data_IF_908129127792
#
_entry.id   IF_908129127792
#
_cell.length_a   1.000
_cell.length_b   1.000
_cell.length_c   1.000
_cell.angle_alpha   90.00
_cell.angle_beta   90.00
_cell.angle_gamma   90.00
#
_symmetry.space_group_name_H-M   'P 1'
#
loop_
_entity.id
_entity.type
_entity.pdbx_description
1 polymer ?
#
# COMPACT_ATOMS: atom_id res chain seq x y z
N UNK A 1 6.55 21.27 -24.09
CA UNK A 1 6.32 21.29 -22.57
C UNK A 1 5.05 22.71 -22.35
N UNK A 2 5.42 23.92 -22.39
CA UNK A 2 4.89 24.71 -21.70
C UNK A 2 3.52 24.72 -22.58
N UNK A 3 3.47 24.02 -24.15
CA UNK A 3 2.27 24.47 -24.63
C UNK A 3 1.55 23.13 -24.16
N UNK A 4 2.16 22.12 -24.21
CA UNK A 4 1.36 20.96 -23.91
C UNK A 4 0.74 20.94 -22.56
N UNK A 5 1.23 21.57 -21.25
CA UNK A 5 0.99 21.62 -20.07
C UNK A 5 -0.72 22.42 -20.12
N UNK A 6 -0.91 23.58 -20.86
CA UNK A 6 -1.76 24.63 -20.95
C UNK A 6 -2.83 23.73 -21.97
N UNK A 7 -2.62 22.79 -22.92
CA UNK A 7 -3.88 21.77 -23.55
C UNK A 7 -3.91 20.70 -22.13
N UNK A 8 -3.30 19.92 -21.45
CA UNK A 8 -3.92 19.44 -20.29
C UNK A 8 -4.28 20.20 -19.44
N UNK A 9 -4.33 21.38 -19.16
CA UNK A 9 -5.07 22.07 -18.06
C UNK A 9 -6.21 22.29 -18.80
N UNK A 10 -6.52 22.95 -20.16
CA UNK A 10 -7.86 23.14 -20.53
C UNK A 10 -8.76 21.87 -20.79
N UNK A 11 -8.16 20.22 -20.63
CA UNK A 11 -9.06 19.21 -21.26
C UNK A 11 -9.37 19.19 -19.56
N UNK A 12 -8.76 19.08 -18.48
CA UNK A 12 -9.16 18.64 -17.31
C UNK A 12 -10.25 19.74 -16.89
N UNK A 13 -10.03 20.79 -17.40
CA UNK A 13 -11.30 21.97 -17.04
C UNK A 13 -12.50 21.31 -17.76
N UNK A 14 -12.25 21.13 -18.72
CA UNK A 14 -13.16 20.40 -19.68
C UNK A 14 -14.27 19.32 -19.15
N UNK A 15 -13.57 18.47 -18.57
CA UNK A 15 -14.03 17.39 -18.00
C UNK A 15 -14.47 17.32 -16.08
N UNK A 16 -14.49 18.98 -16.03
CA UNK A 16 -14.31 18.52 -14.88
C UNK A 16 -15.93 18.23 -14.06
N UNK A 17 -16.09 17.33 -13.35
CA UNK A 17 -17.33 16.96 -12.45
C UNK A 17 -17.36 17.83 -11.38
N UNK A 18 -17.85 18.88 -10.86
CA UNK A 18 -17.96 19.36 -9.59
C UNK A 18 -18.77 18.84 -8.71
N UNK A 19 -19.86 18.13 -9.32
CA UNK A 19 -20.65 17.37 -8.43
C UNK A 19 -20.27 16.27 -7.86
N UNK A 20 -19.18 15.10 -8.52
CA UNK A 20 -18.55 13.81 -7.77
C UNK A 20 -17.16 15.03 -7.25
N UNK A 21 -16.81 15.99 -7.71
CA UNK A 21 -15.74 16.33 -6.59
C UNK A 21 -16.43 16.67 -5.19
N UNK A 22 -17.97 17.44 -5.35
CA UNK A 22 -18.07 17.51 -3.61
C UNK A 22 -18.51 16.51 -3.37
N UNK A 23 -18.73 15.57 -3.49
CA UNK A 23 -19.44 14.52 -2.98
C UNK A 23 -18.15 13.57 -2.52
N UNK A 24 -16.77 13.76 -3.04
CA UNK A 24 -15.64 12.87 -2.67
C UNK A 24 -15.32 14.02 -1.41
N UNK A 25 -15.59 14.87 -1.11
CA UNK A 25 -15.12 16.11 0.01
C UNK A 25 -15.66 15.75 0.96
N UNK A 26 -16.69 15.60 0.54
CA UNK A 26 -18.20 15.22 1.25
C UNK A 26 -17.40 13.97 2.83
N UNK A 27 -17.19 12.90 1.85
CA UNK A 27 -17.01 11.77 1.97
C UNK A 27 -15.61 11.53 3.08
N UNK A 28 -14.34 12.09 2.13
CA UNK A 28 -13.42 12.58 3.14
C UNK A 28 -13.83 12.78 4.37
N UNK A 29 -14.27 14.05 4.46
CA UNK A 29 -14.27 14.62 5.92
C UNK A 29 -14.95 13.57 6.76
N UNK A 30 -15.53 12.75 6.49
CA UNK A 30 -16.27 11.49 7.18
C UNK A 30 -15.03 10.83 7.55
N UNK A 31 -14.45 10.35 6.44
CA UNK A 31 -13.27 8.99 6.62
C UNK A 31 -12.35 10.07 7.74
N UNK A 32 -11.95 10.62 7.27
CA UNK A 32 -11.19 12.05 8.52
C UNK A 32 -11.26 12.09 9.39
N UNK A 33 -12.41 12.03 9.41
CA UNK A 33 -13.25 12.69 11.20
C UNK A 33 -12.86 13.80 11.35
N UNK A 34 -13.20 14.55 9.98
CA UNK A 34 -13.10 15.84 10.21
C UNK A 34 -14.02 17.02 9.68
N UNK A 35 -13.84 18.34 9.31
CA UNK A 35 -15.04 19.59 8.68
C UNK A 35 -14.30 19.29 7.21
N UNK A 36 -15.66 19.59 5.96
CA UNK A 36 -14.64 19.24 5.17
C UNK A 36 -14.46 20.41 4.18
N UNK A 37 -14.16 21.30 5.74
CA UNK A 37 -13.30 22.45 4.84
C UNK A 37 -11.70 22.53 5.41
N UNK A 38 -11.62 21.66 6.07
CA UNK A 38 -10.34 21.20 6.96
C UNK A 38 -9.09 21.70 6.28
N UNK A 39 -8.12 21.75 6.71
CA UNK A 39 -6.67 21.71 5.61
C UNK A 39 -6.56 20.05 5.08
N UNK A 40 -7.09 19.67 5.85
CA UNK A 40 -6.67 17.87 5.58
C UNK A 40 -7.56 17.17 4.21
N UNK A 41 -8.68 17.55 4.61
CA UNK A 41 -9.52 17.49 3.28
C UNK A 41 -9.16 18.22 2.13
N UNK A 42 -8.57 19.47 2.46
CA UNK A 42 -7.88 20.36 1.02
C UNK A 42 -6.64 19.89 0.19
N UNK A 43 -6.15 19.03 1.10
CA UNK A 43 -4.67 18.25 1.00
C UNK A 43 -5.20 17.11 0.22
N UNK A 44 -6.25 16.40 0.05
CA UNK A 44 -6.47 15.01 -0.35
C UNK A 44 -7.12 15.69 -1.76
N UNK A 45 -7.98 16.74 -1.85
CA UNK A 45 -8.41 16.64 -2.69
C UNK A 45 -7.63 17.71 -3.44
N UNK A 46 -6.60 18.08 -3.80
CA UNK A 46 -5.35 18.89 -3.93
C UNK A 46 -4.66 17.36 -4.68
N UNK A 47 -4.44 16.37 -4.00
CA UNK A 47 -3.55 15.13 -4.66
C UNK A 47 -4.30 14.60 -5.51
N UNK A 48 -5.86 14.37 -5.64
CA UNK A 48 -6.87 13.79 -6.42
C UNK A 48 -6.98 15.06 -7.51
N UNK A 49 -7.03 16.03 -7.55
CA UNK A 49 -6.24 16.98 -8.88
C UNK A 49 -4.94 16.78 -9.46
N UNK A 50 -4.05 16.20 -8.81
CA UNK A 50 -3.04 16.16 -9.15
C UNK A 50 -2.89 15.07 -10.31
N UNK A 51 -3.56 14.09 -10.20
CA UNK A 51 -3.69 12.57 -10.35
C UNK A 51 -4.74 12.68 -11.35
N UNK A 52 -5.76 13.79 -11.29
CA UNK A 52 -6.60 14.11 -12.54
C UNK A 52 -5.69 14.84 -13.61
N UNK A 53 -4.78 15.55 -13.15
CA UNK A 53 -4.00 16.40 -14.13
C UNK A 53 -2.91 15.68 -15.19
N UNK A 54 -2.52 14.45 -14.34
CA UNK A 54 -1.21 13.95 -14.57
C UNK A 54 -2.41 12.63 -15.95
N UNK A 55 -3.36 12.57 -14.97
CA UNK A 55 -4.08 11.49 -16.18
C UNK A 55 -4.46 12.01 -17.59
N UNK A 56 -4.56 13.64 -17.59
CA UNK A 56 -4.93 14.40 -18.78
C UNK A 56 -3.14 14.70 -19.48
N UNK A 57 -2.48 14.42 -19.40
CA UNK A 57 -0.66 14.56 -19.75
C UNK A 57 0.09 15.98 -19.22
N UNK A 58 -0.39 16.23 -18.08
CA UNK A 58 0.26 17.04 -17.42
C UNK A 58 1.54 16.33 -16.82
N UNK A 59 2.86 17.27 -16.89
CA UNK A 59 3.80 16.91 -16.85
C UNK A 59 4.38 17.02 -15.96
N UNK A 60 4.17 17.73 -14.87
CA UNK A 60 4.56 17.35 -13.46
C UNK A 60 3.98 16.81 -12.41
N UNK A 61 3.13 15.84 -13.26
CA UNK A 61 2.38 14.94 -11.96
C UNK A 61 2.06 13.78 -12.20
N UNK A 62 3.57 13.32 -13.11
CA UNK A 62 3.50 12.06 -13.84
C UNK A 62 3.09 10.56 -12.59
N UNK A 63 3.66 11.12 -11.46
CA UNK A 63 3.64 9.75 -10.84
C UNK A 63 2.65 10.37 -9.55
N UNK A 64 1.69 11.32 -9.52
CA UNK A 64 0.91 11.62 -8.63
C UNK A 64 -0.05 10.47 -7.57
N UNK A 65 -0.27 9.54 -8.53
CA UNK A 65 -1.19 8.20 -8.38
C UNK A 65 -0.86 7.99 -7.42
N UNK A 66 0.55 7.19 -7.24
CA UNK A 66 1.22 6.47 -6.35
C UNK A 66 1.27 7.38 -4.76
N UNK A 67 1.74 8.39 -5.34
CA UNK A 67 1.14 9.81 -3.65
C UNK A 67 0.42 9.97 -3.29
N UNK A 68 -0.98 10.10 -3.55
CA UNK A 68 -2.43 9.73 -3.47
C UNK A 68 -3.01 8.26 -3.09
N UNK A 69 -2.38 7.37 -3.28
CA UNK A 69 -2.76 5.43 -3.07
C UNK A 69 -1.55 5.70 -1.70
N UNK A 70 -0.35 5.76 -1.67
CA UNK A 70 0.17 6.03 -0.46
C UNK A 70 -1.07 7.01 0.74
N UNK A 71 -1.04 7.79 0.27
CA UNK A 71 -1.82 9.03 1.34
C UNK A 71 -3.00 7.99 1.59
N UNK A 72 -3.82 7.75 0.76
CA UNK A 72 -5.28 6.79 1.20
C UNK A 72 -4.66 5.52 2.08
N UNK A 73 -4.14 5.08 2.02
CA UNK A 73 -3.36 3.87 3.03
C UNK A 73 -3.02 4.20 4.16
N UNK A 74 -1.98 5.43 4.30
CA UNK A 74 -1.62 6.09 5.67
C UNK A 74 -2.42 6.36 6.22
N UNK A 75 -3.65 7.46 5.81
CA UNK A 75 -4.75 7.91 6.43
C UNK A 75 -6.09 7.16 6.85
N UNK A 76 -5.95 5.83 6.26
CA UNK A 76 -7.25 5.01 6.77
C UNK A 76 -7.99 5.41 5.79
N UNK A 77 -8.37 5.72 4.36
CA UNK A 77 -9.06 6.65 3.68
C UNK A 77 -9.75 5.06 3.50
N UNK A 78 -11.38 5.21 3.54
CA UNK A 78 -12.56 3.90 3.66
C UNK A 78 -12.26 3.39 2.04
N UNK A 79 -12.17 2.46 1.77
CA UNK A 79 -12.84 1.57 0.06
C UNK A 79 -13.41 2.41 -0.25
N UNK A 80 -14.92 2.76 0.18
CA UNK A 80 -16.06 3.18 -0.42
C UNK A 80 -15.55 5.04 -0.88
N UNK A 81 -14.70 5.53 -0.01
CA UNK A 81 -14.14 6.90 -1.04
C UNK A 81 -13.21 6.81 -1.98
N UNK A 82 -12.13 5.95 -1.70
CA UNK A 82 -11.08 4.87 -2.68
C UNK A 82 -11.96 4.75 -3.99
N UNK A 83 -12.90 4.20 -4.38
CA UNK A 83 -14.08 3.67 -5.56
C UNK A 83 -14.75 5.15 -5.71
N UNK A 84 -14.67 5.86 -4.92
CA UNK A 84 -15.57 7.16 -5.52
C UNK A 84 -14.19 7.99 -6.16
N UNK A 85 -12.99 8.10 -5.75
CA UNK A 85 -12.15 8.75 -6.73
C UNK A 85 -11.77 7.89 -7.43
N UNK A 86 -11.46 7.01 -7.76
CA UNK A 86 -11.26 6.05 -8.86
C UNK A 86 -12.52 6.39 -10.04
N UNK A 87 -13.92 6.32 -9.52
CA UNK A 87 -14.55 6.16 -10.66
C UNK A 87 -14.33 8.05 -11.32
N UNK A 88 -14.42 8.66 -10.35
CA UNK A 88 -13.67 10.11 -10.99
C UNK A 88 -12.35 10.48 -11.91
N UNK A 89 -11.28 9.48 -11.47
CA UNK A 89 -10.45 9.52 -12.11
C UNK A 89 -10.02 9.11 -13.02
N UNK A 90 -11.33 8.06 -13.51
CA UNK A 90 -12.04 7.13 -14.71
C UNK A 90 -12.17 8.47 -15.69
N UNK A 91 -12.96 9.79 -15.57
CA UNK A 91 -13.37 10.45 -16.62
C UNK A 91 -12.04 11.25 -17.31
N UNK A 92 -10.75 11.11 -16.42
CA UNK A 92 -9.50 11.96 -17.08
C UNK A 92 -9.22 10.95 -18.13
N UNK A 93 -9.34 9.42 -17.68
CA UNK A 93 -8.00 8.06 -17.68
C UNK A 93 -8.10 8.44 -19.60
N UNK A 94 -7.05 8.41 -20.20
CA UNK A 94 -6.44 8.15 -21.58
C UNK A 94 -7.32 6.45 -21.85
N UNK A 95 -7.43 6.16 -23.43
CA UNK A 95 -7.05 4.90 -23.94
C UNK A 95 -5.45 4.52 -23.71
N UNK A 96 -5.75 3.43 -22.94
CA UNK A 96 -4.79 2.36 -22.61
C UNK A 96 -3.63 3.06 -21.78
N UNK A 97 -4.23 3.83 -20.58
CA UNK A 97 -3.77 4.47 -19.69
C UNK A 97 -4.44 3.67 -18.60
N UNK A 98 -3.47 2.93 -17.33
CA UNK A 98 -3.84 2.32 -16.48
C UNK A 98 -4.01 2.75 -15.13
N UNK A 99 -3.43 4.45 -15.05
CA UNK A 99 -3.14 4.89 -13.65
C UNK A 99 -4.11 4.81 -12.69
N UNK A 100 -5.22 5.27 -13.29
CA UNK A 100 -6.72 4.93 -12.15
C UNK A 100 -6.51 3.48 -11.47
N UNK A 101 -6.36 2.84 -12.55
CA UNK A 101 -6.77 1.06 -11.93
C UNK A 101 -5.42 0.81 -10.98
N UNK A 102 -4.48 1.49 -10.96
CA UNK A 102 -3.22 1.25 -10.47
C UNK A 102 -3.22 2.16 -9.26
N UNK A 103 -4.01 3.15 -9.28
CA UNK A 103 -4.27 3.65 -7.57
C UNK A 103 -4.92 3.19 -6.76
N UNK A 104 -6.62 2.49 -7.64
CA UNK A 104 -7.58 1.88 -7.03
C UNK A 104 -6.81 0.66 -6.04
N UNK A 105 -6.38 -0.08 -6.84
CA UNK A 105 -5.96 -1.35 -6.31
C UNK A 105 -4.47 -1.65 -4.95
N UNK A 106 -3.54 -0.05 -5.01
CA UNK A 106 -2.74 0.03 -4.90
C UNK A 106 -3.10 0.48 -3.13
N UNK A 107 -3.79 1.38 -3.37
CA UNK A 107 -4.42 2.23 -2.36
C UNK A 107 -5.47 0.91 -1.47
N UNK A 108 -6.13 0.25 -2.01
CA UNK A 108 -6.87 -0.90 -1.59
C UNK A 108 -5.83 -2.11 -0.94
N UNK A 109 -4.91 -1.94 -1.39
CA UNK A 109 -3.74 -3.20 -1.16
C UNK A 109 -3.14 -2.36 0.60
N UNK A 110 -2.54 -0.74 0.53
CA UNK A 110 -1.79 -0.36 0.92
C UNK A 110 -2.53 -0.19 2.80
N UNK A 111 -3.93 0.51 2.27
CA UNK A 111 -4.78 -0.28 3.57
C UNK A 111 -5.05 -1.52 4.10
N UNK A 112 -4.75 -2.20 3.29
CA UNK A 112 -5.51 -3.36 4.42
C UNK A 112 -3.85 -4.04 4.83
N UNK A 113 -2.99 -4.02 3.79
CA UNK A 113 -1.90 -4.28 4.94
C UNK A 113 -1.44 -3.63 5.95
N UNK A 114 -1.45 -2.25 6.13
CA UNK A 114 -1.53 -1.44 7.63
C UNK A 114 -2.94 -1.81 8.39
N UNK A 115 -4.08 -2.07 8.19
CA UNK A 115 -5.30 -3.11 9.08
C UNK A 115 -4.63 -4.19 9.45
N UNK A 116 -3.86 -4.98 7.96
CA UNK A 116 -3.20 -6.35 9.15
C UNK A 116 -2.09 -6.42 9.98
N UNK A 117 -0.98 -5.11 9.90
CA UNK A 117 0.20 -5.01 10.20
C UNK A 117 -0.19 -5.39 11.80
N UNK A 118 -1.15 -4.11 12.69
CA UNK A 118 -1.43 -4.36 13.88
C UNK A 118 -1.92 -5.66 14.41
N UNK A 119 -2.61 -6.25 14.03
CA UNK A 119 -3.14 -7.60 14.16
C UNK A 119 -1.95 -8.84 14.34
N UNK A 120 -1.10 -8.67 13.38
CA UNK A 120 -0.05 -8.78 13.24
C UNK A 120 0.96 -9.02 14.29
N UNK A 121 1.30 -7.99 14.59
CA UNK A 121 2.30 -7.67 15.62
C UNK A 121 1.52 -7.89 17.29
N UNK A 122 0.38 -7.89 17.55
CA UNK A 122 -0.65 -8.82 18.88
C UNK A 122 -0.25 -9.79 18.49
N UNK A 123 -0.41 -11.24 17.21
CA UNK A 123 0.14 -12.27 17.52
C UNK A 123 1.74 -12.49 17.33
N UNK A 124 2.19 -11.78 17.05
CA UNK A 124 3.50 -12.06 17.66
C UNK A 124 3.89 -11.92 18.93
N UNK A 125 3.25 -10.99 19.42
CA UNK A 125 3.75 -10.71 21.02
C UNK A 125 2.85 -11.94 21.75
N UNK A 126 1.60 -12.46 21.50
CA UNK A 126 1.40 -13.91 21.61
C UNK A 126 2.10 -14.69 21.71
N UNK A 127 2.71 -15.17 20.45
CA UNK A 127 3.52 -16.37 20.25
C UNK A 127 4.51 -16.34 20.95
N UNK A 128 4.84 -15.55 21.24
CA UNK A 128 6.43 -14.78 22.66
C UNK A 128 5.96 -15.53 23.54
N UNK A 129 4.90 -15.61 24.10
CA UNK A 129 4.40 -15.85 25.30
C UNK A 129 4.61 -17.68 25.11
N UNK A 130 4.22 -18.21 24.51
CA UNK A 130 4.19 -19.81 24.39
C UNK A 130 6.00 -20.14 24.17
N UNK A 131 5.96 -20.76 25.54
CA UNK A 131 7.28 -21.45 25.55
C UNK A 131 7.87 -22.93 25.10
N UNK A 132 7.01 -23.69 24.04
CA UNK A 132 7.16 -24.86 23.46
C UNK A 132 8.25 -24.25 22.18
N UNK A 133 8.48 -25.41 21.36
CA UNK A 133 9.80 -25.13 20.08
C UNK A 133 8.28 -24.47 18.79
N UNK A 134 7.10 -25.12 19.09
CA UNK A 134 5.92 -24.76 18.52
C UNK A 134 5.48 -23.08 18.62
N UNK A 135 6.07 -22.29 20.30
CA UNK A 135 5.40 -21.23 20.30
C UNK A 135 6.79 -20.14 19.48
N UNK A 136 7.92 -20.73 19.26
CA UNK A 136 9.35 -20.15 18.89
C UNK A 136 9.40 -19.83 17.78
N UNK A 137 9.04 -20.93 16.92
CA UNK A 137 8.47 -21.39 15.56
C UNK A 137 7.52 -20.43 15.00
N UNK A 138 6.07 -20.35 15.75
CA UNK A 138 5.51 -19.60 15.54
C UNK A 138 5.55 -17.95 15.71
N UNK A 139 6.36 -17.51 16.78
CA UNK A 139 7.23 -16.59 16.83
C UNK A 139 7.46 -15.92 15.23
N UNK A 140 8.81 -17.00 14.75
CA UNK A 140 9.71 -16.40 13.77
C UNK A 140 9.16 -16.13 12.75
N UNK A 141 7.94 -17.06 12.45
CA UNK A 141 6.67 -16.82 11.44
C UNK A 141 6.07 -16.42 11.15
N UNK A 142 5.39 -15.74 11.97
CA UNK A 142 4.82 -14.46 12.50
C UNK A 142 5.40 -13.27 12.75
N UNK A 143 6.40 -13.70 13.17
CA UNK A 143 7.80 -12.04 12.81
C UNK A 143 8.12 -11.65 11.47
N UNK A 144 8.49 -12.95 10.34
CA UNK A 144 8.90 -12.77 8.93
C UNK A 144 7.51 -12.07 8.69
N UNK A 145 6.24 -13.16 8.86
CA UNK A 145 4.70 -12.36 8.06
C UNK A 145 5.10 -10.71 8.36
N UNK A 146 5.40 -10.12 9.24
CA UNK A 146 5.94 -8.77 9.81
C UNK A 146 6.45 -7.98 8.86
N UNK A 147 7.85 -8.74 8.94
CA UNK A 147 8.70 -7.98 7.91
C UNK A 147 8.51 -7.76 6.36
N UNK A 148 7.76 -9.08 5.98
CA UNK A 148 7.62 -9.14 4.29
C UNK A 148 6.19 -8.25 4.31
N UNK A 149 5.36 -8.37 5.27
CA UNK A 149 4.71 -7.03 4.90
C UNK A 149 5.00 -5.44 4.95
N UNK A 150 5.65 -5.19 5.78
CA UNK A 150 6.28 -3.48 5.53
C UNK A 150 7.30 -3.79 4.42
N UNK A 151 7.83 -4.86 3.86
CA UNK A 151 8.85 -4.76 2.69
C UNK A 151 7.44 -4.53 1.52
N UNK A 152 6.17 -4.87 1.49
CA UNK A 152 5.19 -4.94 0.59
C UNK A 152 4.78 -3.39 0.32
N UNK A 153 4.29 -3.22 1.76
CA UNK A 153 4.15 -1.64 1.91
C UNK A 153 5.05 -0.45 1.02
N UNK A 154 6.68 -0.78 1.84
CA UNK A 154 7.50 0.21 1.11
C UNK A 154 7.68 -0.05 -0.40
N UNK A 155 7.58 -1.49 -0.91
CA UNK A 155 7.30 -1.66 -2.67
C UNK A 155 6.40 -0.70 -3.24
N UNK A 156 5.11 -1.01 -2.71
CA UNK A 156 4.19 -0.14 -3.26
C UNK A 156 4.11 1.09 -3.07
N UNK A 157 4.90 1.67 -2.51
CA UNK A 157 4.94 3.28 -1.64
C UNK A 157 6.18 4.00 -2.26
N UNK A 158 6.99 3.26 -3.22
CA UNK A 158 8.09 3.91 -4.03
C UNK A 158 8.79 4.55 -2.46
N UNK A 159 8.71 3.57 -1.49
CA UNK A 159 9.78 3.57 -0.40
C UNK A 159 11.22 3.42 -0.63
N UNK A 160 12.00 3.55 0.55
CA UNK A 160 13.25 3.53 0.63
C UNK A 160 14.01 1.94 -0.22
N UNK A 161 14.53 1.92 -1.02
CA UNK A 161 15.18 0.36 -1.69
C UNK A 161 16.06 0.11 -0.45
N UNK A 162 16.80 0.52 0.56
CA UNK A 162 17.70 -0.23 1.50
C UNK A 162 17.09 -0.19 2.82
N UNK A 163 16.04 0.03 3.15
CA UNK A 163 14.77 -0.35 3.53
C UNK A 163 14.01 -1.18 3.28
N UNK A 164 13.62 -1.56 2.37
CA UNK A 164 13.04 -3.10 1.63
C UNK A 164 14.04 -4.04 1.93
N UNK A 165 15.02 -3.48 1.61
CA UNK A 165 16.21 -4.66 1.41
C UNK A 165 16.05 -5.76 3.05
N UNK A 166 16.50 -4.53 4.26
CA UNK A 166 16.61 -4.86 5.06
C UNK A 166 15.93 -5.85 5.53
N UNK A 167 14.44 -5.45 5.41
CA UNK A 167 13.08 -5.72 5.45
C UNK A 167 13.05 -7.32 5.27
N UNK A 168 13.04 -7.76 4.48
CA UNK A 168 13.48 -8.67 3.02
C UNK A 168 14.45 -9.98 4.15
N UNK A 169 15.79 -9.15 4.14
CA UNK A 169 16.73 -9.71 5.19
C UNK A 169 16.32 -10.57 6.50
N UNK A 170 15.23 -9.45 6.97
CA UNK A 170 15.04 -10.00 8.54
C UNK A 170 13.89 -10.80 8.12
N UNK A 171 12.96 -10.91 7.14
CA UNK A 171 11.82 -11.88 7.32
C UNK A 171 12.76 -13.17 6.33
N UNK A 172 13.13 -13.22 5.84
CA UNK A 172 14.14 -14.46 5.20
C UNK A 172 14.98 -15.22 6.48
N UNK A 173 15.56 -14.20 7.44
CA UNK A 173 16.17 -14.65 8.68
C UNK A 173 15.39 -15.62 9.67
N UNK A 174 14.47 -14.58 9.39
CA UNK A 174 13.12 -14.93 10.73
C UNK A 174 12.66 -16.50 10.15
N UNK A 175 12.58 -16.71 8.91
CA UNK A 175 12.06 -18.30 7.93
C UNK A 175 13.11 -19.12 8.92
N UNK A 176 14.23 -18.70 8.45
CA UNK A 176 15.13 -19.71 8.72
C UNK A 176 15.18 -20.32 10.35
N UNK A 177 15.19 -19.23 11.00
CA UNK A 177 14.97 -19.75 12.42
C UNK A 177 13.78 -20.46 13.17
N UNK A 178 12.38 -20.14 12.38
CA UNK A 178 11.47 -21.24 12.39
C UNK A 178 11.68 -22.47 12.21
N UNK A 179 12.73 -22.52 10.69
CA UNK A 179 12.74 -23.93 10.41
C UNK A 179 14.06 -24.62 11.17
N UNK A 180 14.61 -23.77 11.86
CA UNK A 180 15.58 -24.24 12.70
C UNK A 180 14.99 -24.89 13.70
N UNK A 181 13.81 -24.52 14.50
CA UNK A 181 13.03 -24.91 16.02
C UNK A 181 12.73 -25.91 15.08
N UNK A 182 11.50 -26.55 13.99
CA UNK A 182 11.38 -27.54 13.53
C UNK A 182 12.33 -28.53 13.58
N UNK A 183 13.18 -28.20 12.93
CA UNK A 183 14.61 -29.50 12.12
C UNK A 183 14.81 -29.73 13.85
N UNK A 184 14.98 -29.27 14.96
CA UNK A 184 16.05 -29.30 16.15
C UNK A 184 14.67 -30.03 17.27
N UNK A 185 13.45 -30.09 17.22
CA UNK A 185 12.85 -30.67 18.14
C UNK A 185 11.13 -30.87 17.84
N UNK A 186 10.86 -31.56 16.25
CA UNK A 186 10.29 -31.80 15.43
C UNK A 186 10.20 -33.62 16.02
N UNK A 187 9.17 -34.50 16.36
CA UNK A 187 9.46 -36.19 15.89
C UNK A 187 9.62 -36.12 14.63
N UNK A 188 9.41 -35.38 13.44
CA UNK A 188 9.94 -35.76 12.33
C UNK A 188 10.21 -34.35 11.57
N UNK A 189 11.65 -34.40 11.73
CA UNK A 189 12.26 -33.34 11.24
C UNK A 189 12.63 -32.96 9.71
N UNK A 190 12.51 -33.82 8.88
CA UNK A 190 12.71 -34.12 8.15
C UNK A 190 11.30 -33.10 6.82
N UNK A 191 10.36 -32.97 7.77
CA UNK A 191 9.40 -31.93 7.17
C UNK A 191 9.51 -30.69 7.25
N UNK A 192 10.56 -30.26 7.73
CA UNK A 192 10.95 -28.48 7.87
C UNK A 192 12.37 -28.32 7.34
N UNK A 193 13.03 -29.78 6.67
CA UNK A 193 14.31 -29.46 5.98
C UNK A 193 13.74 -28.94 4.69
N UNK A 194 14.46 -27.62 4.03
CA UNK A 194 14.12 -26.95 3.23
C UNK A 194 15.71 -27.11 2.21
N UNK A 195 16.97 -27.66 2.83
CA UNK A 195 18.04 -27.44 2.17
C UNK A 195 18.13 -27.19 0.64
N UNK A 196 16.68 -28.47 -0.11
CA UNK A 196 17.10 -28.58 -1.51
C UNK A 196 15.94 -27.20 -2.20
N UNK A 197 15.60 -26.33 -1.23
CA UNK A 197 15.18 -25.85 -2.01
C UNK A 197 15.69 -23.69 -2.61
N UNK A 198 16.23 -24.24 -3.44
CA UNK A 198 16.83 -22.98 -4.58
C UNK A 198 16.14 -21.69 -4.47
N UNK A 199 17.15 -20.49 -4.25
CA UNK A 199 16.74 -19.36 -5.18
C UNK A 199 17.40 -18.90 -5.92
N UNK A 200 16.42 -18.40 -7.08
CA UNK A 200 17.26 -17.97 -8.40
C UNK A 200 18.31 -17.08 -8.32
N UNK A 201 19.35 -17.85 -8.10
CA UNK A 201 20.82 -16.67 -8.24
C UNK A 201 21.97 -18.09 -7.25
N UNK A 202 21.82 -18.41 -6.85
CA UNK A 202 22.94 -19.72 -6.53
C UNK A 202 23.47 -20.31 -7.91
#
# INVERSE_FOLDING_TARGET
MLHDNTQALARYNSLFNNQQYQAIAAQLAIDLRTERDSMRVSDMMNEITNVALSLVGHSHYDDAWMKLATLCGQTGISIVAIDMIYNYLLIYQQPVDMRADDFQMTAKCLLKAYEAADTLRAAVSCANAVHSWRGRMAYDLLSAADYLTQAAIQLLSDGNQSYIREKLQQGIRRITGALHEGIRHSKRPNLFDFSNTHFPTE
#
